data_IF_946179047948
#
_entry.id   IF_946179047948
#
_cell.length_a   1.000
_cell.length_b   1.000
_cell.length_c   1.000
_cell.angle_alpha   90.00
_cell.angle_beta   90.00
_cell.angle_gamma   90.00
#
_symmetry.space_group_name_H-M   'P 1'
#
loop_
_entity.id
_entity.type
_entity.pdbx_description
1 polymer ?
#
# COMPACT_ATOMS: atom_id res chain seq x y z
N UNK A 1 11.62 -16.29 -16.91
CA UNK A 1 11.32 -16.19 -15.81
C UNK A 1 11.20 -15.01 -15.05
N UNK A 2 12.13 -13.66 -15.79
CA UNK A 2 12.51 -13.19 -14.99
C UNK A 2 11.26 -11.90 -15.10
N UNK A 3 10.18 -11.73 -15.86
CA UNK A 3 9.22 -10.88 -16.39
C UNK A 3 8.14 -11.05 -15.24
N UNK A 4 7.79 -12.30 -14.88
CA UNK A 4 6.96 -12.49 -14.32
C UNK A 4 6.96 -11.80 -12.63
N UNK A 5 8.31 -11.28 -12.13
CA UNK A 5 8.31 -10.83 -11.24
C UNK A 5 8.14 -9.13 -10.90
N UNK A 6 8.37 -9.03 -12.48
CA UNK A 6 7.69 -7.19 -12.59
C UNK A 6 6.54 -7.03 -12.84
N UNK A 7 5.65 -7.55 -12.78
CA UNK A 7 4.31 -7.20 -12.32
C UNK A 7 3.91 -7.49 -10.90
N UNK A 8 4.83 -8.15 -9.70
CA UNK A 8 4.34 -8.61 -8.37
C UNK A 8 4.08 -6.69 -7.66
N UNK A 9 4.99 -5.72 -8.36
CA UNK A 9 5.24 -4.76 -7.83
C UNK A 9 4.79 -3.51 -9.16
N UNK A 10 2.97 -3.24 -9.61
CA UNK A 10 2.62 -2.56 -10.29
C UNK A 10 3.24 -1.09 -10.17
N UNK A 11 3.76 -0.54 -9.16
CA UNK A 11 3.30 0.83 -9.16
C UNK A 11 4.59 1.17 -8.49
N UNK A 12 5.02 2.41 -8.49
CA UNK A 12 6.31 2.83 -7.96
C UNK A 12 5.82 4.02 -7.31
N UNK A 13 5.97 5.02 -6.29
CA UNK A 13 5.67 5.86 -5.76
C UNK A 13 7.17 6.11 -4.80
N UNK A 14 7.48 8.01 -5.18
CA UNK A 14 8.68 8.71 -4.27
C UNK A 14 8.24 9.84 -3.28
N UNK A 15 8.56 8.77 -1.82
CA UNK A 15 7.72 10.33 -1.08
C UNK A 15 8.95 11.59 -0.80
N UNK A 16 8.74 12.56 -0.40
CA UNK A 16 9.33 14.05 -0.21
C UNK A 16 10.36 14.06 0.91
N UNK A 17 10.78 12.71 1.03
CA UNK A 17 12.26 12.45 1.58
C UNK A 17 13.05 12.05 0.62
N UNK A 18 12.48 11.49 -0.65
CA UNK A 18 13.10 10.48 -1.36
C UNK A 18 13.39 8.81 -1.22
N UNK A 19 12.62 8.88 -0.25
CA UNK A 19 12.45 7.36 0.02
C UNK A 19 11.67 6.72 -1.43
N UNK A 20 12.25 5.97 -2.13
CA UNK A 20 11.23 5.01 -3.00
C UNK A 20 10.88 3.66 -2.39
N UNK A 21 8.93 3.19 -2.94
CA UNK A 21 8.47 2.56 -2.41
C UNK A 21 7.77 1.69 -3.90
N UNK A 22 7.88 0.77 -3.76
CA UNK A 22 6.29 -0.23 -4.56
C UNK A 22 5.61 -0.73 -4.09
N UNK A 23 4.54 -0.63 -4.25
CA UNK A 23 3.39 -0.94 -4.38
C UNK A 23 2.60 -2.13 -5.12
N UNK A 24 1.50 -3.01 -5.09
CA UNK A 24 0.38 -3.79 -5.52
C UNK A 24 -0.97 -3.46 -4.85
N UNK A 25 -1.95 -3.84 -5.44
CA UNK A 25 -3.29 -3.15 -5.30
C UNK A 25 -3.84 -4.19 -5.55
N UNK A 26 -4.89 -4.95 -4.20
CA UNK A 26 -5.85 -6.64 -4.30
C UNK A 26 -6.88 -6.07 -3.85
N UNK A 27 -7.89 -6.99 -4.07
CA UNK A 27 -9.44 -6.52 -3.25
C UNK A 27 -8.89 -7.21 -2.33
N UNK A 28 -9.08 -7.06 -1.00
CA UNK A 28 -9.25 -7.49 0.60
C UNK A 28 -10.95 -7.70 1.05
N UNK A 29 -11.28 -8.55 1.46
CA UNK A 29 -12.12 -8.60 2.09
C UNK A 29 -12.36 -8.90 3.35
N UNK A 30 -12.77 -8.20 4.19
CA UNK A 30 -13.20 -7.99 5.82
C UNK A 30 -14.12 -8.79 6.27
N UNK A 31 -13.87 -9.99 6.96
CA UNK A 31 -14.93 -10.27 7.26
C UNK A 31 -14.94 -10.16 8.71
N UNK A 32 -16.19 -10.60 9.61
CA UNK A 32 -16.85 -10.35 10.86
C UNK A 32 -15.92 -12.09 11.33
N UNK A 33 -16.16 -11.90 13.01
CA UNK A 33 -15.61 -13.10 13.83
C UNK A 33 -16.19 -14.54 13.57
N UNK A 34 -17.83 -14.67 12.71
CA UNK A 34 -18.25 -15.72 12.11
C UNK A 34 -18.12 -15.92 10.76
N UNK A 35 -17.30 -15.39 10.01
CA UNK A 35 -16.58 -15.75 8.44
C UNK A 35 -17.51 -15.01 7.57
N UNK A 36 -18.29 -14.15 7.83
CA UNK A 36 -19.18 -13.06 6.90
C UNK A 36 -18.37 -12.21 6.26
N UNK A 37 -18.69 -12.00 5.26
CA UNK A 37 -17.73 -10.88 4.16
C UNK A 37 -18.90 -9.39 4.98
N UNK A 38 -17.99 -8.18 5.39
CA UNK A 38 -18.69 -7.40 5.67
C UNK A 38 -18.42 -6.03 5.07
N UNK A 39 -17.04 -5.88 4.39
CA UNK A 39 -17.26 -5.23 3.56
C UNK A 39 -15.88 -5.67 2.62
N UNK A 40 -15.57 -5.07 1.24
CA UNK A 40 -14.52 -5.07 0.18
C UNK A 40 -13.92 -4.14 0.53
N UNK A 41 -12.55 -4.03 0.19
CA UNK A 41 -11.55 -2.84 0.83
C UNK A 41 -10.29 -3.15 -0.62
N UNK A 42 -9.58 -2.32 -0.96
CA UNK A 42 -8.45 -2.72 -1.63
C UNK A 42 -7.11 -2.84 -0.85
N UNK A 43 -6.78 -2.96 -0.53
CA UNK A 43 -5.51 -3.51 0.29
C UNK A 43 -4.08 -3.26 -0.66
N UNK A 44 -3.39 -1.77 -0.39
CA UNK A 44 -2.46 -1.84 -1.12
C UNK A 44 -1.02 -2.39 -0.29
N UNK A 45 -0.47 -3.28 -0.79
CA UNK A 45 1.04 -3.58 0.03
C UNK A 45 2.42 -3.13 -0.31
N UNK A 46 2.87 -2.64 0.50
CA UNK A 46 4.46 -1.64 0.04
C UNK A 46 5.06 -2.32 0.55
N UNK A 47 6.51 -1.94 -0.18
CA UNK A 47 7.48 -2.80 -0.27
C UNK A 47 8.67 -1.43 -0.91
N UNK A 48 9.58 -1.18 0.63
CA UNK A 48 11.07 -0.78 0.36
C UNK A 48 12.35 -1.30 0.15
N UNK A 49 13.14 -1.54 -0.87
CA UNK A 49 13.94 -2.14 -1.13
C UNK A 49 14.90 -1.04 -0.27
N UNK A 50 15.36 -1.50 0.55
CA UNK A 50 16.58 -0.79 1.21
C UNK A 50 17.97 -2.12 1.05
N UNK A 51 18.84 -1.28 0.89
CA UNK A 51 20.42 -1.67 0.57
C UNK A 51 21.44 -2.36 1.45
N UNK A 52 20.16 -2.31 2.73
CA UNK A 52 21.23 -3.14 4.05
C UNK A 52 19.69 -4.21 4.36
N UNK A 53 19.45 -4.96 3.99
CA UNK A 53 18.21 -6.53 3.67
C UNK A 53 17.24 -6.06 4.64
N UNK A 54 16.79 -4.57 5.06
CA UNK A 54 15.83 -4.42 6.03
C UNK A 54 14.91 -4.19 4.87
N UNK A 55 14.00 -5.75 4.73
CA UNK A 55 12.53 -5.44 4.11
C UNK A 55 11.62 -4.55 4.96
N UNK A 56 11.45 -3.33 4.18
CA UNK A 56 10.17 -2.59 4.85
C UNK A 56 9.17 -2.73 4.10
N UNK A 57 7.93 -3.61 5.17
CA UNK A 57 6.80 -4.22 3.73
C UNK A 57 5.37 -3.57 5.46
N UNK A 58 4.47 -2.92 4.44
CA UNK A 58 3.11 -2.36 4.77
C UNK A 58 2.21 -2.45 4.21
N UNK A 59 0.95 -2.75 4.91
CA UNK A 59 -0.64 -3.07 4.09
C UNK A 59 -1.28 -1.53 4.80
N UNK A 60 -1.75 -0.79 3.43
CA UNK A 60 -3.31 0.10 3.76
C UNK A 60 -3.93 -0.97 3.24
N UNK A 61 -5.39 -0.05 3.49
CA UNK A 61 -6.47 -0.33 3.18
C UNK A 61 -7.39 0.63 2.75
N UNK A 62 -7.79 0.72 1.41
CA UNK A 62 -8.83 2.23 0.60
C UNK A 62 -9.75 1.48 0.93
N UNK A 63 -11.05 2.33 1.09
CA UNK A 63 -12.75 2.39 0.80
C UNK A 63 -12.87 2.34 -0.45
N UNK A 64 -13.67 2.37 -1.08
CA UNK A 64 -14.59 2.86 -2.32
C UNK A 64 -14.91 4.40 -2.57
N UNK A 65 -15.23 4.56 -0.91
CA UNK A 65 -15.41 6.23 -0.67
C UNK A 65 -13.92 6.77 -0.71
N UNK A 66 -12.67 6.31 -0.97
CA UNK A 66 -11.64 6.56 -0.31
C UNK A 66 -10.84 7.17 0.81
N UNK A 67 -11.74 6.47 1.87
CA UNK A 67 -11.66 6.60 3.66
C UNK A 67 -10.37 5.71 4.14
N UNK A 68 -9.17 5.86 4.14
CA UNK A 68 -8.01 5.10 4.39
C UNK A 68 -7.98 4.27 5.95
N UNK A 69 -7.55 3.15 5.71
CA UNK A 69 -7.28 2.63 7.13
C UNK A 69 -5.88 1.60 7.09
N UNK A 70 -5.15 1.49 8.35
CA UNK A 70 -4.08 0.76 8.90
C UNK A 70 -4.39 0.05 9.65
N UNK A 71 -4.09 -1.19 9.26
CA UNK A 71 -4.69 -2.31 10.27
C UNK A 71 -3.05 -2.31 11.38
N UNK A 72 -3.30 -2.23 12.17
CA UNK A 72 -1.78 -2.21 12.89
C UNK A 72 -1.49 -3.83 13.28
N UNK A 73 -0.76 -4.42 12.85
CA UNK A 73 0.12 -5.72 12.58
C UNK A 73 0.89 -5.07 13.93
N UNK A 74 0.40 -6.22 14.99
CA UNK A 74 1.29 -5.83 16.50
C UNK A 74 2.63 -6.16 16.14
N UNK A 75 2.80 -6.45 15.62
CA UNK A 75 4.46 -6.81 15.03
C UNK A 75 5.81 -5.73 14.44
N UNK A 76 5.12 -4.64 13.94
CA UNK A 76 5.36 -3.90 13.32
C UNK A 76 5.17 -2.40 13.49
N UNK A 77 6.03 -2.00 14.45
CA UNK A 77 5.97 -0.27 15.00
C UNK A 77 6.02 0.44 13.84
N UNK A 78 5.11 0.53 12.81
CA UNK A 78 5.14 1.87 11.86
C UNK A 78 5.40 2.84 11.96
N UNK A 79 6.18 4.14 11.62
CA UNK A 79 6.38 5.76 11.87
C UNK A 79 5.08 6.02 11.32
N UNK A 80 4.13 6.41 11.94
CA UNK A 80 2.85 7.30 11.47
C UNK A 80 3.22 8.03 10.25
N UNK A 81 4.18 8.75 10.92
CA UNK A 81 4.88 9.80 9.35
C UNK A 81 4.72 9.27 8.30
N UNK A 82 5.39 8.03 7.80
CA UNK A 82 5.49 7.38 6.43
C UNK A 82 4.28 6.86 6.18
N UNK A 83 3.08 6.27 7.15
CA UNK A 83 2.30 6.14 6.17
C UNK A 83 1.28 7.21 5.67
N UNK A 84 0.95 8.03 6.33
CA UNK A 84 0.42 9.59 6.17
C UNK A 84 1.11 9.67 4.41
N UNK A 85 2.64 9.51 4.23
CA UNK A 85 3.42 10.25 2.97
C UNK A 85 3.03 9.35 2.14
N UNK A 86 2.86 7.70 2.10
CA UNK A 86 2.51 6.86 1.29
C UNK A 86 0.74 6.85 1.51
N UNK A 87 0.19 6.88 1.78
CA UNK A 87 -1.22 7.55 1.52
C UNK A 87 -1.41 8.81 0.72
N UNK A 88 -0.78 9.62 1.31
CA UNK A 88 -0.76 11.17 0.06
C UNK A 88 -0.22 10.90 -1.61
N UNK A 89 1.12 10.26 -0.99
CA UNK A 89 1.44 9.89 -2.56
C UNK A 89 0.90 8.92 -3.63
N UNK A 90 0.08 8.05 -3.26
CA UNK A 90 -1.04 7.29 -3.56
C UNK A 90 -2.12 8.35 -4.19
N UNK A 91 -2.51 9.38 -3.40
CA UNK A 91 -3.69 9.78 -4.12
C UNK A 91 -2.90 10.67 -5.01
N UNK A 92 -2.37 11.43 -4.83
CA UNK A 92 -1.73 11.89 -5.89
C UNK A 92 -1.44 11.48 -7.40
N UNK A 93 -0.89 10.29 -7.16
CA UNK A 93 -0.59 9.09 -8.31
C UNK A 93 -1.74 8.84 -9.02
N UNK A 94 -3.14 8.58 -8.13
CA UNK A 94 -3.98 7.93 -8.94
C UNK A 94 -5.04 8.75 -8.88
N UNK A 95 -5.34 10.28 -8.22
CA UNK A 95 -5.88 11.14 -8.20
C UNK A 95 -5.58 12.37 -9.76
N UNK A 96 -4.38 12.20 -10.06
CA UNK A 96 -4.03 12.83 -11.12
C UNK A 96 -4.64 11.59 -12.73
N UNK A 97 -5.44 12.11 -13.51
CA UNK A 97 -5.90 12.02 -14.66
C UNK A 97 -4.83 12.12 -15.25
N UNK A 98 -3.97 10.95 -16.08
CA UNK A 98 -2.76 11.80 -17.00
C UNK A 98 -3.68 12.90 -17.67
N UNK A 99 -3.73 13.76 -17.85
CA UNK A 99 -3.97 14.75 -19.04
C UNK A 99 -3.13 14.78 -19.91
N UNK A 100 -3.15 14.05 -21.25
CA UNK A 100 -2.49 13.51 -22.11
C UNK A 100 -1.53 15.27 -22.84
#
# INVERSE_FOLDING_TARGET
MRDALKNLFSHQITLEDNSQFYYSVAPYQLTNALGSIIAVLQEYNFTKRDENDGQFNCKLYKTKEGNWYDMQDAKISFNKSVLRMLKLAVEIKEGNPVNE
#
